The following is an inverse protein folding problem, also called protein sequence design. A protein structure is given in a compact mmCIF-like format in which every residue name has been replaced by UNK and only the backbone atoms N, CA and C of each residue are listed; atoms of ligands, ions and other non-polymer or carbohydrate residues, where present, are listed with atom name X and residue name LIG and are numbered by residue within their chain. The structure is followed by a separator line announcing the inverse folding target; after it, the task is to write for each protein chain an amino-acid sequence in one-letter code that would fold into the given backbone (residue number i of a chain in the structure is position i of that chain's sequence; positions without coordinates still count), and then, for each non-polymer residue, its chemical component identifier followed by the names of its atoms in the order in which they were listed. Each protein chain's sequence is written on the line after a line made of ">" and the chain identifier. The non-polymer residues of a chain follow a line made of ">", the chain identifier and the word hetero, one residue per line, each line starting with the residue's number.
data_IF_228513792722
#
_entry.id   IF_228513792722
#
_cell.length_a   1.000
_cell.length_b   1.000
_cell.length_c   1.000
_cell.angle_alpha   90.00
_cell.angle_beta   90.00
_cell.angle_gamma   90.00
#
_symmetry.space_group_name_H-M   'P 1'
#
loop_
_entity.id
_entity.type
_entity.pdbx_description
1 polymer ?
#
# COMPACT_ATOMS: atom_id res chain seq x y z
N UNK A 1 -34.16 -28.86 -62.69
CA UNK A 1 -32.66 -29.58 -61.85
C UNK A 1 -32.39 -28.43 -61.04
N UNK A 2 -33.29 -28.34 -59.81
CA UNK A 2 -33.52 -27.62 -58.74
C UNK A 2 -32.48 -28.33 -57.55
N UNK A 3 -31.39 -29.12 -57.21
CA UNK A 3 -30.89 -29.39 -55.72
C UNK A 3 -29.91 -29.11 -54.99
N UNK A 4 -28.80 -28.09 -55.51
CA UNK A 4 -27.80 -27.81 -55.45
C UNK A 4 -27.52 -27.03 -54.49
N UNK A 5 -28.81 -25.74 -54.09
CA UNK A 5 -28.53 -24.92 -53.32
C UNK A 5 -29.28 -25.09 -51.39
N UNK A 6 -30.26 -26.45 -50.80
CA UNK A 6 -30.12 -26.76 -49.58
C UNK A 6 -28.98 -26.87 -49.11
N UNK A 7 -27.52 -27.50 -49.18
CA UNK A 7 -27.06 -28.23 -48.16
C UNK A 7 -25.97 -26.90 -47.63
N UNK A 8 -25.67 -25.85 -48.41
CA UNK A 8 -24.79 -24.97 -48.06
C UNK A 8 -25.05 -24.23 -47.16
N UNK A 9 -26.48 -24.27 -46.59
CA UNK A 9 -26.79 -23.11 -45.62
C UNK A 9 -26.78 -24.28 -43.90
N UNK A 10 -26.93 -25.60 -44.09
CA UNK A 10 -27.00 -25.69 -42.63
C UNK A 10 -25.04 -26.09 -41.92
N UNK A 11 -24.10 -26.02 -42.79
CA UNK A 11 -22.41 -26.04 -42.37
C UNK A 11 -22.47 -25.36 -41.72
N UNK A 12 -22.81 -23.80 -41.63
CA UNK A 12 -22.17 -22.29 -41.20
C UNK A 12 -22.28 -22.36 -39.85
N UNK A 13 -23.33 -22.97 -38.71
CA UNK A 13 -23.34 -22.57 -37.91
C UNK A 13 -22.67 -23.67 -36.60
N UNK A 14 -21.90 -24.61 -37.18
CA UNK A 14 -21.69 -25.75 -35.97
C UNK A 14 -19.59 -24.99 -36.21
N UNK A 15 -19.40 -24.12 -37.18
CA UNK A 15 -17.66 -23.75 -37.31
C UNK A 15 -17.65 -22.85 -35.70
N UNK A 16 -19.09 -21.89 -35.96
CA UNK A 16 -19.06 -20.60 -35.39
C UNK A 16 -18.93 -20.61 -33.67
N UNK A 17 -19.17 -22.01 -33.28
CA UNK A 17 -19.52 -22.53 -31.49
C UNK A 17 -18.25 -22.89 -30.87
N UNK A 18 -17.33 -22.81 -31.84
CA UNK A 18 -15.56 -23.09 -31.33
C UNK A 18 -14.81 -21.86 -30.64
N UNK A 19 -15.11 -21.09 -31.47
CA UNK A 19 -14.49 -19.73 -31.18
C UNK A 19 -14.61 -18.68 -30.05
N UNK A 20 -15.50 -19.40 -28.77
CA UNK A 20 -15.81 -18.38 -28.22
C UNK A 20 -15.37 -18.36 -26.42
N UNK A 21 -14.05 -19.78 -26.45
CA UNK A 21 -13.43 -20.30 -25.36
C UNK A 21 -12.07 -19.43 -24.59
N UNK A 22 -12.02 -18.20 -25.07
CA UNK A 22 -10.75 -17.33 -24.92
C UNK A 22 -11.06 -15.85 -24.51
N UNK A 23 -10.67 -15.64 -23.39
CA UNK A 23 -9.76 -15.33 -22.49
C UNK A 23 -10.23 -14.72 -21.15
N UNK A 24 -10.07 -15.48 -20.23
CA UNK A 24 -10.06 -15.08 -19.16
C UNK A 24 -8.64 -15.22 -18.18
N UNK A 25 -8.49 -14.12 -17.41
CA UNK A 25 -7.61 -14.19 -16.68
C UNK A 25 -6.50 -12.81 -16.76
N UNK A 26 -6.94 -11.89 -17.15
CA UNK A 26 -5.89 -11.02 -17.29
C UNK A 26 -6.34 -9.53 -15.93
N UNK A 27 -7.27 -9.55 -15.65
CA UNK A 27 -7.91 -8.53 -14.46
C UNK A 27 -7.46 -8.35 -12.73
N UNK A 28 -6.81 -9.61 -12.49
CA UNK A 28 -6.15 -9.49 -11.33
C UNK A 28 -4.87 -8.73 -10.94
N UNK A 29 -4.07 -8.74 -12.14
CA UNK A 29 -3.07 -7.90 -12.15
C UNK A 29 -2.77 -6.74 -11.82
N UNK A 30 -3.60 -6.24 -12.77
CA UNK A 30 -3.83 -4.69 -13.43
C UNK A 30 -3.93 -4.12 -12.26
N UNK A 31 -5.33 -4.59 -11.07
CA UNK A 31 -5.77 -3.40 -10.04
C UNK A 31 -4.67 -3.78 -9.12
N UNK A 32 -3.45 -4.64 -8.96
CA UNK A 32 -2.84 -4.70 -8.11
C UNK A 32 -1.18 -3.54 -8.10
N UNK A 33 -1.17 -3.42 -9.20
CA UNK A 33 -0.30 -2.23 -10.17
C UNK A 33 -1.13 -0.87 -9.79
N UNK A 34 -1.70 -0.77 -10.05
CA UNK A 34 -3.22 0.69 -9.69
C UNK A 34 -3.21 0.63 -8.45
N UNK A 35 -2.97 -0.23 -7.64
CA UNK A 35 -3.65 0.35 -6.29
C UNK A 35 -1.97 0.39 -5.56
N UNK A 36 -0.67 0.15 -5.94
CA UNK A 36 0.33 0.47 -5.73
C UNK A 36 0.66 1.37 -5.90
N UNK A 37 0.68 2.28 -7.00
CA UNK A 37 0.74 3.35 -7.49
C UNK A 37 0.25 4.87 -6.58
N UNK A 38 -1.40 4.54 -6.91
CA UNK A 38 -2.19 4.96 -5.71
C UNK A 38 -1.06 5.44 -4.49
N UNK A 39 -1.76 4.36 -3.93
CA UNK A 39 -0.63 4.21 -2.42
C UNK A 39 0.69 4.78 -2.40
N UNK A 40 1.64 4.64 -3.71
CA UNK A 40 2.58 5.40 -3.30
C UNK A 40 2.16 7.04 -3.39
N UNK A 41 1.50 7.33 -4.55
CA UNK A 41 0.73 9.00 -4.32
C UNK A 41 0.48 9.40 -2.88
N UNK A 42 -0.49 8.43 -2.24
CA UNK A 42 -1.08 8.91 -1.01
C UNK A 42 0.32 9.02 0.26
N UNK A 43 0.94 8.34 0.01
CA UNK A 43 2.53 8.03 0.73
C UNK A 43 2.88 9.60 0.76
N UNK A 44 3.24 9.81 -0.63
CA UNK A 44 3.93 11.12 -0.97
C UNK A 44 3.47 12.39 -0.40
N UNK A 45 2.17 12.16 -0.75
CA UNK A 45 0.84 13.87 -0.41
C UNK A 45 0.96 14.04 1.26
N UNK A 46 0.87 12.80 1.92
CA UNK A 46 1.14 12.28 3.37
C UNK A 46 2.45 13.20 3.84
N UNK A 47 3.50 12.70 3.00
CA UNK A 47 5.25 13.29 3.23
C UNK A 47 4.92 14.64 3.39
N UNK A 48 4.44 15.22 2.15
CA UNK A 48 4.64 16.68 1.85
C UNK A 48 3.64 17.59 2.73
N UNK A 49 2.37 17.20 3.12
CA UNK A 49 1.66 17.50 4.43
C UNK A 49 1.95 17.80 5.77
N UNK A 50 3.44 16.96 6.10
CA UNK A 50 4.32 17.31 6.77
C UNK A 50 5.48 17.95 6.89
N UNK A 51 5.78 18.65 6.11
CA UNK A 51 7.01 19.15 6.36
C UNK A 51 7.73 18.94 7.39
N UNK A 52 8.99 18.87 7.20
CA UNK A 52 10.20 18.84 8.47
C UNK A 52 9.58 20.31 9.47
N UNK A 53 9.46 20.01 10.85
CA UNK A 53 9.99 20.76 12.15
C UNK A 53 8.25 21.16 11.50
N UNK A 54 7.17 21.28 11.36
CA UNK A 54 5.78 21.46 10.80
C UNK A 54 5.21 21.29 11.38
N UNK A 55 5.13 20.18 12.70
CA UNK A 55 4.67 19.73 13.98
C UNK A 55 4.44 20.36 15.40
N UNK A 56 3.45 21.14 15.77
CA UNK A 56 3.72 22.67 16.32
C UNK A 56 2.62 22.34 17.41
N UNK A 57 2.00 21.63 17.21
CA UNK A 57 0.51 21.37 18.10
C UNK A 57 0.18 19.83 18.72
N UNK A 58 -0.39 19.41 19.58
CA UNK A 58 -0.96 18.12 20.21
C UNK A 58 -1.63 17.51 19.39
N UNK A 59 -2.50 18.03 18.59
CA UNK A 59 -3.64 17.86 17.93
C UNK A 59 -2.86 17.53 16.20
N UNK A 60 -2.23 18.19 16.12
CA UNK A 60 -1.52 17.96 14.60
C UNK A 60 -0.51 16.41 14.56
N UNK A 61 -0.45 16.31 16.26
CA UNK A 61 0.85 15.26 16.41
C UNK A 61 0.23 13.97 16.51
N UNK A 62 -1.31 14.09 17.04
CA UNK A 62 -2.19 12.97 16.92
C UNK A 62 -2.83 12.50 16.14
N UNK A 63 -3.07 13.53 14.79
CA UNK A 63 -3.66 13.50 13.46
C UNK A 63 -2.37 12.58 12.81
N UNK A 64 -1.26 13.21 12.70
CA UNK A 64 0.33 12.63 12.25
C UNK A 64 0.57 11.36 12.30
N UNK A 65 0.25 10.70 13.64
CA UNK A 65 0.18 9.26 14.14
C UNK A 65 -0.67 8.63 13.15
N UNK A 66 -2.03 8.81 13.29
CA UNK A 66 -3.06 8.62 13.04
C UNK A 66 -2.91 7.84 11.70
N UNK A 67 -2.92 9.56 11.09
CA UNK A 67 -3.07 8.72 9.31
C UNK A 67 -1.65 7.96 9.25
N UNK A 68 -0.56 8.10 9.68
CA UNK A 68 0.89 7.64 9.66
C UNK A 68 0.52 5.57 9.75
N UNK A 69 -0.35 5.76 10.87
CA UNK A 69 -0.59 3.96 10.70
C UNK A 69 -1.81 3.70 9.96
N UNK A 70 -2.67 4.46 9.79
CA UNK A 70 -3.60 3.79 8.35
C UNK A 70 -2.33 3.39 6.94
N UNK A 71 -1.81 4.48 6.74
CA UNK A 71 -0.88 4.41 5.75
C UNK A 71 0.17 3.00 6.06
N UNK A 72 0.25 2.68 6.97
CA UNK A 72 1.20 1.93 7.11
C UNK A 72 0.53 0.12 7.37
N UNK A 73 -0.60 0.50 7.45
CA UNK A 73 -1.54 -0.93 7.27
C UNK A 73 -1.48 -0.75 5.88
N UNK A 74 -1.58 0.14 5.04
CA UNK A 74 -1.90 -0.57 3.68
C UNK A 74 -0.58 -0.47 2.67
N UNK A 75 0.67 0.23 2.89
CA UNK A 75 1.69 -0.36 2.81
C UNK A 75 2.05 -1.75 3.27
N UNK A 76 1.99 -2.54 4.20
CA UNK A 76 1.43 -3.85 4.95
C UNK A 76 0.53 -4.69 3.73
N UNK A 77 -0.04 -4.50 3.58
CA UNK A 77 -1.33 -4.80 2.69
C UNK A 77 -1.20 -5.41 1.43
N UNK A 78 -0.67 -3.82 1.03
CA UNK A 78 -0.30 -3.94 -0.83
C UNK A 78 0.56 -4.79 -0.98
N UNK A 79 2.10 -4.68 0.23
CA UNK A 79 3.15 -5.54 0.29
C UNK A 79 2.99 -7.14 0.51
N UNK A 80 1.89 -7.57 1.27
CA UNK A 80 2.17 -8.83 1.36
C UNK A 80 0.92 -9.36 0.09
N UNK A 81 0.12 -8.70 -0.66
CA UNK A 81 -0.75 -8.91 -2.39
C UNK A 81 0.42 -9.22 -2.76
N UNK A 82 1.45 -7.92 -3.19
CA UNK A 82 2.43 -7.96 -4.32
C UNK A 82 3.46 -9.74 -4.41
N UNK A 83 3.98 -9.11 -2.67
CA UNK A 83 4.52 -11.21 -1.95
C UNK A 83 4.26 -12.39 -2.94
N UNK A 84 2.63 -12.23 -3.12
CA UNK A 84 1.80 -13.00 -3.34
C UNK A 84 2.01 -13.82 -4.83
N UNK A 85 1.43 -11.97 -5.83
CA UNK A 85 1.80 -12.20 -7.34
C UNK A 85 3.21 -13.11 -7.42
N UNK A 86 4.20 -12.44 -6.82
CA UNK A 86 5.59 -12.55 -7.51
C UNK A 86 5.93 -14.29 -7.34
N UNK A 87 5.35 -15.18 -6.98
CA UNK A 87 5.31 -16.36 -7.02
C UNK A 87 4.75 -17.24 -8.08
N UNK A 88 3.88 -16.46 -8.74
CA UNK A 88 3.61 -17.13 -9.93
C UNK A 88 5.06 -16.61 -11.42
N UNK A 89 5.80 -16.03 -10.75
CA UNK A 89 6.65 -15.18 -12.25
C UNK A 89 7.73 -15.67 -11.91
N UNK A 90 8.65 -16.07 -12.95
CA UNK A 90 9.85 -16.55 -13.52
C UNK A 90 10.69 -16.31 -12.99
N UNK A 91 10.82 -15.15 -12.48
CA UNK A 91 12.44 -14.28 -11.45
C UNK A 91 11.27 -14.68 -10.15
N UNK A 92 11.29 -15.06 -9.30
CA UNK A 92 10.23 -15.28 -8.11
C UNK A 92 11.44 -14.02 -7.25
N UNK A 93 12.60 -14.51 -6.86
CA UNK A 93 13.37 -13.46 -6.00
C UNK A 93 14.04 -12.18 -6.38
N UNK A 94 14.01 -11.73 -7.74
CA UNK A 94 13.74 -10.38 -8.60
C UNK A 94 12.43 -9.53 -8.22
N UNK A 95 11.30 -10.30 -8.06
CA UNK A 95 10.14 -9.57 -8.49
C UNK A 95 10.02 -9.48 -6.39
N UNK A 96 10.37 -10.39 -5.67
CA UNK A 96 9.99 -10.16 -4.13
C UNK A 96 11.07 -8.94 -3.39
N UNK A 97 12.50 -8.99 -4.03
CA UNK A 97 13.26 -7.76 -3.47
C UNK A 97 12.78 -6.70 -4.41
N UNK A 98 11.89 -6.30 -5.19
CA UNK A 98 11.19 -5.35 -5.70
C UNK A 98 10.55 -4.32 -4.92
N UNK A 99 9.85 -5.41 -4.42
CA UNK A 99 8.66 -5.40 -3.40
C UNK A 99 8.90 -4.73 -2.42
N UNK A 100 9.89 -5.38 -1.67
CA UNK A 100 10.62 -5.10 -0.26
C UNK A 100 11.44 -3.81 -0.48
N UNK A 101 11.92 -3.56 -1.30
CA UNK A 101 12.53 -1.57 -1.68
C UNK A 101 11.30 -0.91 -1.53
N UNK A 102 10.48 -1.67 -2.83
CA UNK A 102 9.45 -0.60 -2.60
C UNK A 102 8.32 -0.07 -1.20
N UNK A 103 8.54 -1.29 -0.27
CA UNK A 103 8.03 -1.26 1.06
C UNK A 103 8.62 -0.37 2.18
N UNK A 104 10.65 -0.86 1.97
CA UNK A 104 11.04 0.05 2.38
C UNK A 104 11.16 1.64 1.95
N UNK A 105 11.08 2.06 0.96
CA UNK A 105 10.53 3.36 0.33
C UNK A 105 9.62 3.88 1.13
N UNK A 106 8.37 3.15 1.47
CA UNK A 106 6.45 3.99 1.56
C UNK A 106 7.05 4.40 3.27
N UNK A 107 7.87 3.16 3.50
CA UNK A 107 8.05 2.97 5.20
C UNK A 107 8.62 4.18 5.93
N UNK A 108 10.23 4.67 4.88
CA UNK A 108 10.85 5.59 5.42
C UNK A 108 9.85 6.64 5.77
N UNK A 109 9.38 6.99 4.50
CA UNK A 109 8.36 8.31 4.33
C UNK A 109 7.43 8.66 5.39
N UNK A 110 7.06 7.27 5.72
CA UNK A 110 5.92 7.67 7.14
C UNK A 110 6.49 7.79 8.23
N UNK A 111 7.58 6.82 8.54
CA UNK A 111 8.49 7.04 9.92
C UNK A 111 8.65 8.02 9.77
N UNK A 112 9.51 8.75 9.19
CA UNK A 112 10.03 10.18 9.56
C UNK A 112 8.96 11.09 10.32
N UNK A 113 7.75 11.18 9.76
CA UNK A 113 6.83 12.22 9.69
C UNK A 113 5.83 11.54 11.25
N UNK A 114 5.84 10.26 11.76
CA UNK A 114 5.05 9.67 12.61
C UNK A 114 6.20 10.18 13.99
N UNK A 115 7.94 10.17 13.96
CA UNK A 115 8.50 9.84 14.79
C UNK A 115 8.72 11.22 15.14
N UNK A 116 8.84 12.25 14.29
CA UNK A 116 8.49 13.81 14.44
C UNK A 116 7.68 13.91 15.37
N UNK A 117 6.20 13.66 15.00
CA UNK A 117 4.95 13.61 15.72
C UNK A 117 5.01 12.61 17.44
N UNK A 118 5.69 11.66 17.55
CA UNK A 118 6.01 11.01 18.37
C UNK A 118 7.06 12.06 19.71
N UNK A 119 7.93 12.26 19.24
CA UNK A 119 8.90 13.20 19.55
C UNK A 119 8.16 14.57 20.25
N UNK A 120 7.49 15.01 19.65
CA UNK A 120 6.77 16.23 19.74
C UNK A 120 5.64 16.23 21.06
N UNK A 121 5.14 14.95 21.36
CA UNK A 121 3.99 13.93 21.79
C UNK A 121 4.80 14.09 23.79
N UNK A 122 5.90 13.42 23.31
CA UNK A 122 7.23 12.94 24.08
C UNK A 122 7.70 14.55 25.00
N UNK A 123 7.83 15.08 24.27
CA UNK A 123 8.40 17.17 25.00
C UNK A 123 6.75 17.42 25.57
N UNK A 124 5.83 17.16 24.81
CA UNK A 124 5.06 18.24 25.57
C UNK A 124 4.50 17.06 27.01
N UNK A 125 4.92 16.13 27.01
CA UNK A 125 4.15 15.19 28.20
C UNK A 125 5.46 16.04 29.07
N UNK A 126 6.55 15.54 28.85
CA UNK A 126 7.97 16.09 29.82
C UNK A 126 7.79 16.99 30.35
N UNK A 127 7.47 18.60 29.38
CA UNK A 127 6.65 20.24 30.53
C UNK A 127 5.92 19.78 31.16
N UNK A 128 4.68 18.85 31.27
CA UNK A 128 3.95 18.88 32.48
C UNK A 128 4.01 17.94 33.47
N UNK A 129 5.12 17.31 33.62
CA UNK A 129 5.39 17.03 35.04
C UNK A 129 5.92 17.98 35.65
N UNK A 130 5.70 18.58 36.87
CA UNK A 130 6.43 19.19 37.62
C UNK A 130 7.52 18.72 37.97
N UNK A 131 8.66 19.33 37.60
CA UNK A 131 9.84 18.47 38.47
C UNK A 131 10.50 18.85 39.89
N UNK A 132 9.18 18.37 40.71
CA UNK A 132 8.77 18.61 41.93
C UNK A 132 9.44 16.90 42.51
N UNK A 133 9.13 15.99 41.63
CA UNK A 133 9.44 14.48 42.22
C UNK A 133 11.20 14.48 41.65
N UNK A 134 12.18 15.24 42.45
CA UNK A 134 13.07 15.43 42.46
C UNK A 134 14.05 16.04 44.16
N UNK A 135 13.31 15.13 45.10
CA UNK A 135 13.82 15.19 46.55
C UNK A 135 14.56 13.54 46.76
N UNK A 136 15.87 13.29 46.91
CA UNK A 136 16.97 12.48 47.45
C UNK A 136 16.20 11.55 48.54
N UNK A 137 15.50 10.65 48.34
CA UNK A 137 15.29 9.65 49.50
C UNK A 137 16.66 9.41 50.34
N UNK A 138 16.39 10.05 51.11
CA UNK A 138 17.30 9.56 52.67
C UNK A 138 17.04 8.55 52.72
N UNK A 139 18.46 7.37 52.40
CA UNK A 139 18.15 6.26 53.51
C UNK A 139 18.82 6.44 54.64
N UNK A 140 18.16 6.08 55.93
CA UNK A 140 18.68 5.56 57.29
C UNK A 140 18.88 4.14 57.11
#
# INVERSE_FOLDING_TARGET
>A
MTKVFCFLRVLIPILLALAFSSVANADATDGLAERSVKLESEVLAFHQSYPARSIDSVTKAELAIADGEKLQTNIQSVSVESESVCYDRFLVNACIDDVRHFRRKLQDLVRRVTFEAKAYLRQQRGLKIPREIATPVAQD
#
